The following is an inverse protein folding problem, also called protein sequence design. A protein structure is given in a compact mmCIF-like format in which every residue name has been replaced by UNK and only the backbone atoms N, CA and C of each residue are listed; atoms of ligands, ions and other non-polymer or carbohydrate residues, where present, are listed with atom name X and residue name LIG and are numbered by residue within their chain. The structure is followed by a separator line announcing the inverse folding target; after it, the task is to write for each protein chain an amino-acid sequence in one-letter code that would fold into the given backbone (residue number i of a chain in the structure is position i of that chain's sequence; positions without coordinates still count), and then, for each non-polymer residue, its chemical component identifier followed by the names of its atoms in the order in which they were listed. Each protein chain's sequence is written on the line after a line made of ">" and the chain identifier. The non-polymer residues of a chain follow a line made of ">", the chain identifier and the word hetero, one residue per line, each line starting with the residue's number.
data_IF_415010026435
#
_entry.id   IF_415010026435
#
_cell.length_a   1.000
_cell.length_b   1.000
_cell.length_c   1.000
_cell.angle_alpha   90.00
_cell.angle_beta   90.00
_cell.angle_gamma   90.00
#
_symmetry.space_group_name_H-M   'P 1'
#
loop_
_entity.id
_entity.type
_entity.pdbx_description
1 polymer ?
#
# COMPACT_ATOMS: atom_id res chain seq x y z
N UNK A 1 24.44 2.75 -1.90
CA UNK A 1 23.31 3.45 -1.79
C UNK A 1 22.93 3.81 -0.61
N UNK A 2 22.91 5.68 0.22
CA UNK A 2 22.33 5.85 1.18
C UNK A 2 20.72 5.86 1.57
N UNK A 3 20.55 5.25 2.56
CA UNK A 3 18.47 4.89 2.44
C UNK A 3 18.71 6.66 2.67
N UNK A 4 17.27 6.67 2.25
CA UNK A 4 16.68 8.16 2.18
C UNK A 4 16.99 8.29 3.87
N UNK A 5 16.91 9.28 4.48
CA UNK A 5 16.24 10.20 5.38
C UNK A 5 15.37 10.37 5.63
N UNK A 6 14.27 9.45 6.69
CA UNK A 6 12.90 9.30 7.43
C UNK A 6 12.86 10.32 7.69
N UNK A 7 13.49 11.66 8.61
CA UNK A 7 12.82 12.39 8.87
C UNK A 7 12.29 13.39 8.40
N UNK A 8 12.41 14.05 7.28
CA UNK A 8 11.77 14.37 5.97
C UNK A 8 10.81 14.52 6.36
N UNK A 9 9.77 13.09 6.33
CA UNK A 9 7.99 12.67 6.16
C UNK A 9 7.46 12.96 8.00
N UNK A 10 8.12 13.75 8.92
CA UNK A 10 8.06 13.02 9.79
C UNK A 10 6.88 14.84 10.59
N UNK A 11 6.10 14.88 9.28
CA UNK A 11 5.27 15.83 9.49
C UNK A 11 3.99 15.85 10.27
N UNK A 12 3.34 16.76 10.97
CA UNK A 12 1.82 16.84 11.05
C UNK A 12 1.08 15.59 10.41
N UNK A 13 0.17 14.83 10.91
CA UNK A 13 -1.09 14.10 9.83
C UNK A 13 -1.37 15.06 9.04
N UNK A 14 -1.56 15.99 8.98
CA UNK A 14 -2.82 17.17 8.44
C UNK A 14 -1.77 17.97 7.30
N UNK A 15 -0.44 17.87 7.64
CA UNK A 15 0.13 18.24 6.56
C UNK A 15 1.11 17.68 5.53
N UNK A 16 0.61 16.33 6.22
CA UNK A 16 1.45 15.21 5.37
C UNK A 16 0.24 15.25 4.30
N UNK A 17 -1.09 15.03 3.97
CA UNK A 17 -1.86 14.78 2.82
C UNK A 17 -1.66 16.12 2.07
N UNK A 18 -1.15 17.66 2.21
CA UNK A 18 -1.24 18.59 1.65
C UNK A 18 0.39 18.40 0.50
N UNK A 19 1.51 17.69 1.67
CA UNK A 19 2.77 17.62 1.09
C UNK A 19 2.39 16.10 -0.26
N UNK A 20 1.87 15.61 -0.19
CA UNK A 20 1.32 13.86 -0.88
C UNK A 20 0.81 14.88 -2.37
N UNK A 21 -0.40 15.78 -2.06
CA UNK A 21 -1.26 16.05 -2.80
C UNK A 21 -0.13 16.86 -4.10
N UNK A 22 0.33 17.74 -3.26
CA UNK A 22 1.35 18.46 -4.03
C UNK A 22 2.66 18.23 -4.74
N UNK A 23 2.95 16.84 -4.11
CA UNK A 23 3.92 15.57 -4.17
C UNK A 23 3.45 15.15 -6.03
N UNK A 24 2.18 14.65 -6.04
CA UNK A 24 1.47 14.05 -7.21
C UNK A 24 1.16 14.85 -8.29
N UNK A 25 0.87 16.46 -8.06
CA UNK A 25 0.77 17.12 -9.01
C UNK A 25 1.85 17.59 -9.72
N UNK A 26 3.04 18.32 -8.79
CA UNK A 26 4.26 18.47 -9.21
C UNK A 26 4.87 17.21 -10.06
N UNK A 27 5.33 16.27 -9.78
CA UNK A 27 5.62 14.90 -10.69
C UNK A 27 5.46 15.33 -12.16
N UNK A 28 3.66 15.60 -12.24
CA UNK A 28 3.44 15.70 -13.69
C UNK A 28 4.43 17.10 -14.09
N UNK A 29 5.15 17.93 -13.26
CA UNK A 29 5.79 19.09 -13.78
C UNK A 29 7.31 18.80 -14.03
N UNK A 30 7.55 17.38 -13.57
CA UNK A 30 8.83 16.95 -13.48
C UNK A 30 9.54 17.26 -12.37
N UNK A 31 8.81 17.74 -11.24
CA UNK A 31 9.63 17.86 -9.84
C UNK A 31 8.95 16.66 -8.94
N UNK A 32 10.13 15.90 -9.02
CA UNK A 32 9.97 14.18 -8.60
C UNK A 32 10.58 14.16 -6.94
N UNK A 33 11.01 15.03 -6.30
CA UNK A 33 12.02 14.59 -5.11
C UNK A 33 10.81 14.37 -4.25
N UNK A 34 9.94 14.67 -3.77
CA UNK A 34 9.25 14.19 -2.61
C UNK A 34 8.01 13.30 -3.04
N UNK A 35 8.18 12.99 -4.85
CA UNK A 35 7.14 11.93 -5.15
C UNK A 35 8.22 10.74 -5.16
N UNK A 36 9.52 11.01 -5.16
CA UNK A 36 10.56 9.86 -5.04
C UNK A 36 10.80 9.41 -3.72
N UNK A 37 10.51 10.00 -2.81
CA UNK A 37 10.96 9.58 -1.46
C UNK A 37 9.15 9.25 -1.07
N UNK A 38 8.35 9.19 -1.49
CA UNK A 38 6.87 8.38 -1.06
C UNK A 38 7.13 6.98 -2.18
N UNK A 39 7.49 7.34 -3.28
CA UNK A 39 7.49 5.86 -3.78
C UNK A 39 8.36 4.81 -2.93
N UNK A 40 9.59 5.49 -2.34
CA UNK A 40 10.45 5.00 -1.83
C UNK A 40 9.99 4.15 -0.35
N UNK A 41 9.30 5.01 0.48
CA UNK A 41 8.73 4.21 1.34
C UNK A 41 7.64 3.14 1.11
N UNK A 42 6.83 3.43 -0.20
CA UNK A 42 5.70 2.00 -0.56
C UNK A 42 6.27 1.03 -1.12
N UNK A 43 7.43 1.27 -1.47
CA UNK A 43 8.17 0.07 -2.09
C UNK A 43 9.11 -0.82 -1.28
N UNK A 44 8.94 -0.24 0.23
CA UNK A 44 9.72 -1.10 1.53
C UNK A 44 8.97 -2.18 1.62
N UNK A 45 9.77 -3.29 1.17
CA UNK A 45 9.23 -4.98 1.45
C UNK A 45 9.77 -5.41 2.77
N UNK A 46 10.44 -4.97 3.54
CA UNK A 46 11.37 -5.52 4.54
C UNK A 46 10.32 -5.29 5.92
N UNK A 47 10.41 -6.47 7.11
CA UNK A 47 9.82 -6.18 8.49
C UNK A 47 9.64 -5.00 9.14
N UNK A 48 8.76 -3.92 9.02
CA UNK A 48 8.93 -2.78 9.28
C UNK A 48 8.74 -2.72 10.66
N UNK A 49 9.51 -1.57 11.54
CA UNK A 49 9.47 -1.72 12.64
C UNK A 49 7.92 -0.88 13.14
N UNK A 50 7.73 -0.31 14.09
CA UNK A 50 6.45 0.36 14.41
C UNK A 50 5.99 1.35 13.98
N UNK A 51 6.93 2.07 14.16
CA UNK A 51 7.33 4.09 13.61
C UNK A 51 7.25 3.98 11.84
N UNK A 52 8.13 2.90 11.21
CA UNK A 52 7.94 2.70 9.90
C UNK A 52 6.64 2.11 9.28
N UNK A 53 5.98 1.37 9.67
CA UNK A 53 4.61 1.03 9.29
C UNK A 53 3.54 1.92 9.57
N UNK A 54 3.44 2.71 10.88
CA UNK A 54 3.01 4.27 11.10
C UNK A 54 3.28 4.50 9.69
N UNK A 55 4.34 5.28 9.51
CA UNK A 55 4.58 6.36 8.24
C UNK A 55 4.17 5.38 7.18
N UNK A 56 4.04 4.21 6.66
CA UNK A 56 3.54 3.85 5.59
C UNK A 56 1.77 3.88 5.10
N UNK A 57 1.22 3.64 6.40
CA UNK A 57 -0.17 3.98 6.76
C UNK A 57 -0.59 4.53 6.52
N UNK A 58 0.07 6.03 7.45
CA UNK A 58 -0.42 7.40 6.82
C UNK A 58 0.20 7.83 5.35
N UNK A 59 1.32 7.58 4.72
CA UNK A 59 1.26 7.81 3.61
C UNK A 59 0.66 7.24 3.16
N UNK A 60 0.00 5.48 2.93
CA UNK A 60 -0.81 5.25 1.96
C UNK A 60 -2.36 6.07 1.98
N UNK A 61 -2.66 6.45 3.46
CA UNK A 61 -4.24 6.98 3.44
C UNK A 61 -3.96 8.76 2.67
N UNK A 62 -2.83 9.36 2.52
CA UNK A 62 -2.73 10.59 1.99
C UNK A 62 -2.73 10.50 0.35
N UNK A 63 -2.13 8.84 0.15
CA UNK A 63 -2.23 8.96 -1.58
C UNK A 63 -4.02 8.70 -1.65
N UNK A 64 -4.51 7.75 -0.55
CA UNK A 64 -5.88 7.54 -0.92
C UNK A 64 -6.56 8.64 -1.13
N UNK A 65 -6.98 9.54 -0.54
CA UNK A 65 -7.21 10.73 -0.57
C UNK A 65 -6.84 11.13 -1.99
N UNK A 66 -5.84 11.69 -2.75
CA UNK A 66 -5.38 11.62 -3.83
C UNK A 66 -5.60 11.25 -5.34
N UNK A 67 -5.98 9.75 -4.59
CA UNK A 67 -6.52 8.83 -6.09
C UNK A 67 -7.11 9.36 -7.34
N UNK A 68 -7.88 11.06 -7.16
CA UNK A 68 -8.66 11.58 -8.21
C UNK A 68 -7.29 12.45 -9.22
N UNK A 69 -5.98 12.84 -8.40
CA UNK A 69 -4.59 13.37 -9.41
C UNK A 69 -4.05 12.15 -9.98
N UNK A 70 -4.49 10.83 -9.69
CA UNK A 70 -3.23 9.67 -10.28
C UNK A 70 -3.52 9.75 -11.68
N UNK A 71 -2.41 9.77 -12.15
CA UNK A 71 -3.00 9.38 -13.75
C UNK A 71 -1.53 8.03 -13.94
N UNK A 72 -1.94 7.11 -14.94
CA UNK A 72 -1.46 5.73 -15.04
C UNK A 72 -0.16 6.07 -15.97
N UNK A 73 0.44 7.23 -17.18
CA UNK A 73 1.25 7.63 -17.28
C UNK A 73 1.98 7.94 -17.06
N UNK A 74 1.92 9.51 -15.59
CA UNK A 74 2.65 10.30 -14.69
C UNK A 74 3.26 9.52 -13.76
N UNK A 75 2.34 8.43 -12.82
CA UNK A 75 2.43 7.92 -11.90
C UNK A 75 2.90 6.56 -12.02
N UNK A 76 3.30 5.99 -12.78
CA UNK A 76 3.88 4.77 -13.18
C UNK A 76 4.66 4.06 -11.79
N UNK A 77 5.60 4.70 -11.32
CA UNK A 77 6.54 4.16 -9.95
C UNK A 77 5.35 3.83 -9.13
N UNK A 78 4.96 4.81 -8.63
CA UNK A 78 3.98 4.53 -7.44
C UNK A 78 3.03 3.66 -7.30
N UNK A 79 2.42 3.43 -8.46
CA UNK A 79 1.48 2.53 -9.01
C UNK A 79 2.19 1.51 -8.89
N UNK A 80 3.43 1.29 -9.48
CA UNK A 80 3.99 -0.28 -9.22
C UNK A 80 4.25 -0.33 -8.24
N UNK A 81 4.80 0.93 -7.11
CA UNK A 81 4.98 0.14 -5.91
C UNK A 81 3.87 -0.57 -5.16
N UNK A 82 2.91 0.18 -5.21
CA UNK A 82 1.56 -0.06 -4.25
C UNK A 82 1.11 -1.73 -4.95
N UNK A 83 1.02 -1.55 -6.58
CA UNK A 83 0.64 -3.08 -7.08
C UNK A 83 1.88 -3.92 -6.07
N UNK A 84 2.89 -3.85 -6.26
CA UNK A 84 4.01 -4.74 -5.95
C UNK A 84 3.69 -5.32 -4.53
N UNK A 85 2.82 -4.66 -4.03
CA UNK A 85 3.02 -4.79 -1.99
C UNK A 85 2.42 -5.77 -1.97
N UNK A 86 2.74 -6.84 -0.96
CA UNK A 86 2.31 -8.46 -0.61
C UNK A 86 1.74 -8.23 1.28
N UNK A 87 0.26 -8.00 1.32
CA UNK A 87 -0.23 -8.14 2.48
C UNK A 87 0.00 -9.04 3.19
N UNK A 88 1.02 -10.05 3.08
CA UNK A 88 1.31 -11.57 3.83
C UNK A 88 2.41 -10.59 4.45
N UNK A 89 3.23 -9.82 4.00
CA UNK A 89 4.29 -9.09 4.33
C UNK A 89 4.09 -8.23 5.54
N UNK A 90 3.12 -7.37 5.77
CA UNK A 90 2.20 -6.20 6.79
C UNK A 90 1.37 -6.87 7.55
N UNK A 91 1.24 -5.97 8.85
CA UNK A 91 0.45 -6.29 10.09
C UNK A 91 -0.79 -5.72 9.45
N UNK A 92 -2.07 -5.51 10.34
CA UNK A 92 -3.41 -5.39 10.01
C UNK A 92 -3.62 -3.84 9.19
N UNK A 93 -2.73 -2.96 10.26
CA UNK A 93 -3.22 -1.42 9.63
C UNK A 93 -2.78 -0.76 8.53
N UNK A 94 -1.87 -1.72 7.95
CA UNK A 94 -1.11 -1.45 6.57
C UNK A 94 -1.85 -2.06 5.67
N UNK A 95 -2.38 -3.49 6.11
CA UNK A 95 -3.04 -3.97 4.94
C UNK A 95 -4.61 -3.96 4.92
N UNK A 96 -5.12 -3.01 6.15
CA UNK A 96 -6.47 -1.93 5.67
C UNK A 96 -6.26 -0.83 5.09
N UNK A 97 -5.19 -0.15 5.12
CA UNK A 97 -5.12 1.39 4.74
C UNK A 97 -4.88 1.02 3.01
N UNK A 98 -3.51 -0.27 2.38
CA UNK A 98 -3.56 -0.44 0.79
C UNK A 98 -4.85 -1.22 0.58
N UNK A 99 -5.62 -2.03 1.37
CA UNK A 99 -6.99 -2.24 0.49
C UNK A 99 -8.14 -1.25 0.28
N UNK A 100 -8.34 0.12 1.38
CA UNK A 100 -8.56 0.96 1.42
C UNK A 100 -8.42 1.58 0.00
N UNK A 101 -6.97 2.29 -0.18
CA UNK A 101 -6.53 2.54 -1.28
C UNK A 101 -6.63 1.94 -2.73
N UNK A 102 -6.65 0.47 -2.80
CA UNK A 102 -7.26 0.07 -4.04
C UNK A 102 -8.66 0.07 -4.41
N UNK A 103 -9.51 0.09 -3.39
CA UNK A 103 -10.74 0.17 -3.83
C UNK A 103 -11.30 1.56 -4.45
N UNK A 104 -10.36 2.41 -3.47
CA UNK A 104 -10.67 3.67 -4.17
C UNK A 104 -9.74 4.23 -5.70
N UNK A 105 -9.22 3.97 -6.00
CA UNK A 105 -8.79 3.51 -6.97
C UNK A 105 -8.99 2.82 -8.04
N UNK A 106 -9.76 1.95 -8.12
CA UNK A 106 -10.99 1.32 -8.44
C UNK A 106 -12.30 1.89 -9.13
N UNK A 107 -12.75 2.59 -7.69
CA UNK A 107 -13.43 3.61 -7.79
C UNK A 107 -13.59 4.94 -8.99
N UNK A 108 -12.41 5.37 -9.08
CA UNK A 108 -12.04 6.61 -9.71
C UNK A 108 -12.58 6.47 -10.92
N UNK A 109 -11.71 5.61 -11.38
CA UNK A 109 -11.36 4.93 -12.93
C UNK A 109 -11.60 3.70 -13.13
N UNK A 110 -12.69 3.26 -13.91
CA UNK A 110 -11.99 1.87 -14.59
C UNK A 110 -11.03 1.71 -14.93
N UNK A 111 -10.33 2.51 -15.57
CA UNK A 111 -8.56 2.12 -16.17
C UNK A 111 -7.89 0.99 -14.64
N UNK A 112 -8.30 1.06 -13.40
CA UNK A 112 -7.22 1.22 -12.67
C UNK A 112 -8.43 -0.47 -12.53
N UNK A 113 -9.39 -0.90 -12.80
CA UNK A 113 -10.33 -1.86 -12.02
C UNK A 113 -9.45 -3.24 -12.16
N UNK A 114 -8.78 -4.14 -13.36
CA UNK A 114 -8.46 -4.90 -13.70
C UNK A 114 -7.09 -5.08 -12.46
N UNK A 115 -6.31 -3.95 -12.52
CA UNK A 115 -4.64 -3.34 -12.04
C UNK A 115 -5.33 -4.37 -9.84
N UNK A 116 -5.98 -3.29 -9.75
CA UNK A 116 -6.61 -3.51 -8.68
C UNK A 116 -6.79 -4.89 -8.33
N UNK A 117 -7.86 -5.49 -8.79
CA UNK A 117 -7.92 -7.20 -8.93
C UNK A 117 -7.29 -7.92 -8.71
N UNK A 118 -6.34 -7.84 -10.16
CA UNK A 118 -5.33 -8.79 -10.05
C UNK A 118 -4.07 -8.49 -8.55
N UNK A 119 -3.64 -7.23 -8.34
CA UNK A 119 -2.96 -7.50 -7.40
C UNK A 119 -4.05 -7.87 -6.19
N UNK A 120 -5.15 -8.00 -5.86
CA UNK A 120 -5.76 -8.24 -4.44
C UNK A 120 -5.74 -9.69 -5.04
N UNK A 121 -5.98 -10.36 -5.89
CA UNK A 121 -6.12 -11.53 -6.13
C UNK A 121 -5.13 -12.36 -6.02
N UNK A 122 -3.78 -11.79 -6.32
CA UNK A 122 -2.32 -12.43 -5.92
C UNK A 122 -1.96 -12.25 -4.59
N UNK A 123 -2.74 -11.78 -3.70
CA UNK A 123 -2.00 -11.37 -1.75
C UNK A 123 -3.50 -12.32 -1.57
N UNK A 124 -4.74 -12.54 -2.22
CA UNK A 124 -5.45 -13.63 -1.66
C UNK A 124 -5.31 -14.97 -1.36
N UNK A 125 -3.78 -15.53 -2.10
CA UNK A 125 -3.19 -16.65 -2.40
C UNK A 125 -2.10 -16.23 -1.17
N UNK A 126 -2.20 -17.78 -0.28
CA UNK A 126 -0.58 -17.22 0.38
C UNK A 126 0.49 -17.37 -0.20
N UNK A 127 1.94 -16.86 -0.36
CA UNK A 127 3.01 -17.04 -0.71
C UNK A 127 3.68 -18.79 -1.23
N UNK A 128 4.16 -18.84 -1.96
CA UNK A 128 3.98 -20.34 -1.94
C UNK A 128 5.12 -21.01 -0.88
N UNK A 129 4.84 -21.28 -0.03
CA UNK A 129 5.52 -21.35 0.78
C UNK A 129 5.73 -23.25 1.45
N UNK A 130 7.09 -23.51 1.29
CA UNK A 130 8.23 -24.95 1.87
C UNK A 130 7.12 -25.17 2.93
N UNK A 131 5.85 -26.10 3.50
CA UNK A 131 5.01 -26.03 3.75
C UNK A 131 5.19 -25.82 5.26
N UNK A 132 5.83 -24.93 6.24
CA UNK A 132 5.49 -24.42 7.60
C UNK A 132 5.88 -23.04 7.99
N UNK A 133 5.59 -21.91 6.69
CA UNK A 133 5.51 -20.45 7.01
C UNK A 133 3.72 -20.47 7.39
N UNK A 134 2.73 -20.96 6.31
CA UNK A 134 1.51 -20.66 6.50
C UNK A 134 1.13 -21.09 8.07
N UNK A 135 1.36 -22.24 8.22
CA UNK A 135 1.20 -22.67 10.01
C UNK A 135 1.55 -21.98 10.89
N UNK A 136 2.56 -21.49 10.87
CA UNK A 136 3.52 -20.25 12.05
C UNK A 136 2.76 -19.02 12.04
N UNK A 137 2.10 -18.40 11.10
CA UNK A 137 1.07 -16.95 10.91
C UNK A 137 -0.20 -17.17 10.89
N UNK A 138 -0.77 -18.44 10.86
CA UNK A 138 -1.81 -19.21 11.36
C UNK A 138 -1.83 -19.69 12.91
N UNK A 139 -0.89 -19.82 13.40
CA UNK A 139 -1.15 -19.36 15.03
C UNK A 139 -0.75 -18.25 15.98
N UNK A 140 -1.14 -17.29 14.95
CA UNK A 140 -1.16 -15.80 15.77
C UNK A 140 -3.06 -16.00 15.73
N UNK A 141 -3.56 -16.03 17.37
CA UNK A 141 -4.87 -16.25 17.43
C UNK A 141 -5.94 -14.57 17.07
N UNK A 142 -5.04 -13.60 16.90
CA UNK A 142 -5.90 -12.51 16.83
C UNK A 142 -5.65 -11.91 15.22
N UNK A 143 -5.29 -12.67 14.19
CA UNK A 143 -5.02 -12.70 12.90
C UNK A 143 -5.99 -13.75 12.01
N UNK A 144 -5.93 -14.59 12.43
CA UNK A 144 -7.07 -16.15 12.08
C UNK A 144 -8.42 -15.76 11.83
N UNK A 145 -9.04 -15.25 12.41
CA UNK A 145 -10.15 -14.74 12.19
C UNK A 145 -10.54 -13.99 11.44
N UNK A 146 -10.17 -12.79 11.19
CA UNK A 146 -10.50 -11.56 9.72
C UNK A 146 -10.06 -12.44 8.60
N UNK A 147 -8.27 -13.34 8.17
CA UNK A 147 -8.09 -13.98 7.15
C UNK A 147 -8.70 -14.92 7.21
N UNK A 148 -9.25 -15.80 8.07
CA UNK A 148 -9.97 -17.06 7.31
C UNK A 148 -11.42 -16.12 6.85
N UNK A 149 -11.88 -15.20 7.75
CA UNK A 149 -13.37 -14.82 7.24
C UNK A 149 -13.15 -13.74 5.90
N UNK A 150 -12.05 -13.61 5.72
CA UNK A 150 -12.10 -12.78 4.07
C UNK A 150 -11.76 -14.19 2.98
N UNK A 151 -11.29 -15.04 3.23
CA UNK A 151 -11.31 -16.23 2.32
C UNK A 151 -12.48 -16.95 2.42
N UNK A 152 -13.09 -17.29 3.38
CA UNK A 152 -14.98 -17.76 3.35
C UNK A 152 -15.91 -16.91 2.68
N UNK A 153 -15.90 -15.70 2.95
CA UNK A 153 -16.73 -14.87 2.43
C UNK A 153 -16.53 -14.47 0.71
N UNK A 154 -16.39 -15.08 0.23
CA UNK A 154 -16.37 -15.31 -1.43
C UNK A 154 -16.67 -16.77 -1.62
N UNK A 155 -16.83 -17.88 -0.75
CA UNK A 155 -17.31 -19.41 -1.40
C UNK A 155 -18.61 -19.48 -1.00
N UNK A 156 -19.41 -17.99 -0.93
CA UNK A 156 -20.76 -18.22 -1.17
C UNK A 156 -21.31 -17.22 -2.22
N UNK A 157 -20.62 -16.84 -2.99
CA UNK A 157 -21.48 -16.16 -3.87
C UNK A 157 -21.05 -17.38 -5.33
#
# INVERSE_FOLDING_TARGET
>A
MGAPDMDDLNFADSELDCHVRNAINDAVQGNNDFYNQLVSVIHHHERLGADEAALLVTCLKAVTKTVSSINIVHHGSLLAAIFGMSLWNYGTEVMDALVELLVSLASTSGEYVDLCLETLVVNFMPPPAPGSYFLEHLNNPDVLPRRLKFLIGFTQI
#
